data_IF_710099053098
#
_entry.id   IF_710099053098
#
_cell.length_a   1.000
_cell.length_b   1.000
_cell.length_c   1.000
_cell.angle_alpha   90.00
_cell.angle_beta   90.00
_cell.angle_gamma   90.00
#
_symmetry.space_group_name_H-M   'P 1'
#
loop_
_entity.id
_entity.type
_entity.pdbx_description
1 polymer ?
#
# COMPACT_ATOMS: atom_id res chain seq x y z
N UNK A 1 -5.96 14.76 17.98
CA UNK A 1 -5.27 15.41 16.68
C UNK A 1 -5.65 16.84 16.75
N UNK A 2 -6.56 16.88 17.45
CA UNK A 2 -7.10 18.41 16.99
C UNK A 2 -7.05 19.58 17.93
N UNK A 3 -6.13 19.11 18.89
CA UNK A 3 -5.36 19.98 20.02
C UNK A 3 -3.50 19.88 20.09
N UNK A 4 -3.14 20.60 20.29
CA UNK A 4 -1.23 20.72 20.53
C UNK A 4 -0.86 20.61 19.61
N UNK A 5 1.04 20.66 19.73
CA UNK A 5 1.52 20.64 18.84
C UNK A 5 1.70 19.55 17.36
N UNK A 6 1.79 19.88 16.07
CA UNK A 6 1.07 19.14 15.35
C UNK A 6 2.32 18.29 14.89
N UNK A 7 4.14 18.62 14.42
CA UNK A 7 4.87 17.67 14.19
C UNK A 7 5.04 16.92 14.83
N UNK A 8 5.17 16.82 16.16
CA UNK A 8 5.59 15.64 17.46
C UNK A 8 4.44 14.52 16.98
N UNK A 9 3.08 15.24 17.01
CA UNK A 9 1.84 14.33 16.86
C UNK A 9 1.86 13.36 15.27
N UNK A 10 2.26 14.18 14.51
CA UNK A 10 2.23 13.75 13.00
C UNK A 10 4.09 12.58 13.03
N UNK A 11 4.55 13.27 13.18
CA UNK A 11 6.15 12.06 13.55
C UNK A 11 6.07 11.20 14.20
N UNK A 12 4.93 10.79 15.55
CA UNK A 12 4.66 9.91 16.67
C UNK A 12 3.93 8.69 15.66
N UNK A 13 2.47 9.53 14.65
CA UNK A 13 1.79 8.39 13.81
C UNK A 13 2.89 7.85 12.66
N UNK A 14 3.52 8.91 12.06
CA UNK A 14 3.92 8.40 10.84
C UNK A 14 5.29 7.13 10.97
N UNK A 15 6.01 7.60 12.29
CA UNK A 15 7.02 6.97 12.03
C UNK A 15 6.10 5.14 12.27
N UNK A 16 5.84 4.64 13.60
CA UNK A 16 5.14 3.61 13.47
C UNK A 16 4.47 3.01 12.43
N UNK A 17 3.99 4.11 11.55
CA UNK A 17 3.53 3.27 10.15
C UNK A 17 4.28 3.10 9.12
N UNK A 18 5.39 4.05 8.78
CA UNK A 18 6.18 4.00 8.44
C UNK A 18 7.02 2.28 8.18
N UNK A 19 7.49 2.11 9.67
CA UNK A 19 7.95 0.53 10.22
C UNK A 19 7.14 -0.55 10.26
N UNK A 20 5.72 0.04 10.39
CA UNK A 20 4.42 -1.22 9.58
C UNK A 20 4.62 -1.80 8.26
N UNK A 21 4.96 -0.74 7.42
CA UNK A 21 5.32 -0.98 5.93
C UNK A 21 6.53 -1.68 5.60
N UNK A 22 7.61 -0.97 6.52
CA UNK A 22 8.97 -1.85 6.04
C UNK A 22 9.04 -3.44 6.83
N UNK A 23 8.22 -3.48 7.89
CA UNK A 23 8.57 -4.78 8.40
C UNK A 23 7.42 -5.61 7.48
N UNK A 24 6.44 -5.24 6.82
CA UNK A 24 5.26 -6.35 5.74
C UNK A 24 6.40 -6.29 4.66
N UNK A 25 7.42 -5.65 4.39
CA UNK A 25 8.56 -6.03 3.44
C UNK A 25 9.30 -6.97 3.07
N UNK A 26 9.56 -6.97 4.64
CA UNK A 26 10.59 -7.50 4.86
C UNK A 26 10.32 -9.24 5.00
N UNK A 27 8.97 -9.49 5.98
CA UNK A 27 8.26 -10.29 6.07
C UNK A 27 8.12 -11.33 4.52
N UNK A 28 7.70 -10.33 3.52
CA UNK A 28 7.14 -11.01 2.01
C UNK A 28 9.26 -11.18 1.60
N UNK A 29 9.80 -10.39 1.85
CA UNK A 29 11.48 -10.98 1.19
C UNK A 29 12.06 -12.11 2.14
N UNK A 30 12.17 -12.14 3.35
CA UNK A 30 11.91 -13.60 4.08
C UNK A 30 11.09 -14.60 3.35
N UNK A 31 9.83 -14.58 3.45
CA UNK A 31 8.95 -15.67 2.51
C UNK A 31 9.85 -16.17 1.41
N UNK A 32 9.96 -15.08 0.31
CA UNK A 32 10.74 -15.95 -1.01
C UNK A 32 12.82 -15.49 -0.50
N UNK A 33 12.83 -15.63 0.34
CA UNK A 33 14.38 -15.91 0.51
C UNK A 33 14.31 -17.74 0.97
N UNK A 34 13.37 -17.64 1.71
CA UNK A 34 13.31 -19.11 2.36
C UNK A 34 13.44 -20.26 1.36
N UNK A 35 11.42 -19.62 0.38
CA UNK A 35 11.42 -20.75 -0.86
C UNK A 35 12.90 -21.14 -2.09
N UNK A 36 13.21 -19.38 -2.15
CA UNK A 36 14.51 -19.45 -2.91
C UNK A 36 15.62 -20.50 -2.33
N UNK A 37 15.72 -20.74 -1.39
CA UNK A 37 17.08 -21.46 -0.68
C UNK A 37 16.31 -22.64 -0.36
N UNK A 38 15.33 -23.16 -0.43
CA UNK A 38 14.96 -24.05 0.66
C UNK A 38 13.67 -25.05 -0.26
N UNK A 39 13.39 -24.08 -1.31
CA UNK A 39 12.09 -25.39 -2.05
C UNK A 39 12.84 -25.10 -3.37
N UNK A 40 12.10 -26.03 -4.52
CA UNK A 40 12.63 -25.77 -5.65
C UNK A 40 12.66 -24.53 -6.41
N UNK A 41 13.73 -24.17 -8.08
CA UNK A 41 13.15 -23.08 -8.95
C UNK A 41 11.34 -23.34 -9.16
N UNK A 42 11.25 -24.14 -9.43
CA UNK A 42 9.31 -23.98 -9.92
C UNK A 42 8.79 -23.99 -8.89
N UNK A 43 9.03 -23.55 -7.44
CA UNK A 43 7.79 -23.04 -6.26
C UNK A 43 8.22 -21.85 -6.05
N UNK A 44 9.33 -20.83 -6.45
CA UNK A 44 9.95 -19.72 -6.05
C UNK A 44 9.46 -19.01 -7.68
N UNK A 45 9.53 -19.92 -8.78
CA UNK A 45 8.65 -19.19 -10.12
C UNK A 45 6.93 -19.29 -9.56
N UNK A 46 6.60 -20.07 -9.03
CA UNK A 46 5.26 -19.78 -8.56
C UNK A 46 4.49 -19.10 -7.81
N UNK A 47 5.49 -18.84 -7.00
CA UNK A 47 5.31 -17.56 -5.93
C UNK A 47 5.42 -16.50 -6.56
N UNK A 48 5.91 -16.20 -7.13
CA UNK A 48 6.82 -14.93 -8.27
C UNK A 48 5.16 -14.57 -8.87
N UNK A 49 4.86 -15.97 -9.82
CA UNK A 49 3.94 -15.86 -10.90
C UNK A 49 2.42 -15.41 -9.86
N UNK A 50 2.12 -15.37 -8.80
CA UNK A 50 0.98 -15.23 -8.23
C UNK A 50 1.17 -13.20 -7.33
N UNK A 51 2.42 -13.26 -7.34
CA UNK A 51 2.64 -11.83 -6.65
C UNK A 51 1.31 -10.64 -7.07
N UNK A 52 1.20 -10.61 -8.55
CA UNK A 52 0.82 -9.60 -8.88
C UNK A 52 -0.28 -9.65 -9.11
N UNK A 53 -1.11 -10.40 -8.96
CA UNK A 53 -2.54 -11.29 -9.35
C UNK A 53 -3.31 -11.00 -7.58
N UNK A 54 -2.31 -11.44 -6.46
CA UNK A 54 -3.16 -10.92 -5.61
C UNK A 54 -2.24 -9.52 -4.68
N UNK A 55 -1.66 -8.76 -5.63
CA UNK A 55 -1.57 -7.43 -5.15
C UNK A 55 -2.96 -6.90 -5.68
N UNK A 56 -2.68 -6.87 -7.25
CA UNK A 56 -4.23 -7.09 -7.58
C UNK A 56 -5.58 -6.32 -7.57
N UNK A 57 -5.72 -7.70 -6.08
CA UNK A 57 -7.01 -7.98 -6.05
C UNK A 57 -7.36 -7.12 -4.60
N UNK A 58 -5.94 -7.38 -3.64
CA UNK A 58 -6.02 -6.78 -2.19
C UNK A 58 -6.03 -5.43 -2.48
N UNK A 59 -5.37 -4.30 -3.24
CA UNK A 59 -5.16 -3.28 -3.73
C UNK A 59 -6.32 -2.80 -3.30
N UNK A 60 -7.15 -3.00 -4.36
CA UNK A 60 -8.75 -2.17 -4.09
C UNK A 60 -9.47 -2.32 -2.97
N UNK A 61 -9.34 -3.33 -2.07
CA UNK A 61 -9.60 -3.18 -0.38
C UNK A 61 -9.36 -2.46 0.21
N UNK A 62 -7.43 -2.57 -0.01
CA UNK A 62 -6.92 -1.78 0.77
C UNK A 62 -7.47 0.06 0.48
N UNK A 63 -7.64 0.15 -0.72
CA UNK A 63 -8.18 1.52 -1.01
C UNK A 63 -9.71 1.89 -0.17
N UNK A 64 -10.45 1.07 0.17
CA UNK A 64 -12.05 0.94 0.55
C UNK A 64 -11.35 1.32 2.28
N UNK A 65 -10.29 0.45 3.01
CA UNK A 65 -9.92 0.94 3.97
C UNK A 65 -9.58 2.26 4.42
N UNK A 66 -8.78 2.82 3.38
CA UNK A 66 -8.68 4.56 3.26
C UNK A 66 -9.77 4.93 3.58
N UNK A 67 -10.54 4.95 2.69
CA UNK A 67 -12.08 5.67 3.11
C UNK A 67 -12.71 5.34 4.04
N UNK A 68 -12.58 4.21 4.98
CA UNK A 68 -12.82 3.82 6.36
C UNK A 68 -12.14 4.98 7.01
N UNK A 69 -10.95 4.98 7.34
CA UNK A 69 -10.08 5.69 7.58
C UNK A 69 -10.45 7.07 7.86
N UNK A 70 -10.58 7.55 6.66
CA UNK A 70 -10.94 9.09 5.83
C UNK A 70 -12.13 9.26 7.09
N UNK A 71 -13.13 8.45 6.59
CA UNK A 71 -14.59 8.95 7.21
C UNK A 71 -14.71 8.90 9.34
N UNK A 72 -13.92 7.75 9.80
CA UNK A 72 -14.22 7.80 11.16
C UNK A 72 -13.65 8.87 11.43
N UNK A 73 -12.05 9.51 10.98
CA UNK A 73 -11.62 10.58 11.52
C UNK A 73 -12.26 11.93 11.45
N UNK A 74 -13.00 11.56 10.47
CA UNK A 74 -13.97 12.96 9.96
C UNK A 74 -14.52 13.05 11.38
N UNK A 75 -15.55 11.96 11.46
CA UNK A 75 -16.66 11.69 12.91
C UNK A 75 -16.04 12.21 14.12
N UNK A 76 -14.88 11.49 14.32
CA UNK A 76 -13.75 11.68 15.34
C UNK A 76 -13.70 13.74 15.48
N UNK A 77 -13.63 14.31 14.50
CA UNK A 77 -13.54 15.79 14.52
C UNK A 77 -14.49 16.46 15.18
N UNK A 78 -15.68 15.62 14.31
CA UNK A 78 -17.02 16.16 14.63
C UNK A 78 -17.64 15.74 16.30
N UNK A 79 -16.71 15.35 16.62
CA UNK A 79 -16.97 15.05 18.33
C UNK A 79 -18.45 13.79 18.01
N UNK A 80 -18.62 13.26 17.19
CA UNK A 80 -20.15 12.48 17.15
C UNK A 80 -20.28 10.96 17.21
N UNK A 81 -20.07 10.96 18.75
CA UNK A 81 -19.91 9.35 19.43
C UNK A 81 -20.78 7.81 18.78
N UNK A 82 -21.78 8.52 17.94
CA UNK A 82 -22.48 7.75 17.68
C UNK A 82 -22.63 7.28 16.44
N UNK A 83 -22.04 8.24 15.34
CA UNK A 83 -21.73 8.27 14.05
C UNK A 83 -20.27 7.72 14.04
N UNK A 84 -19.12 7.71 14.69
CA UNK A 84 -18.00 7.20 15.01
C UNK A 84 -18.40 5.74 15.13
N UNK A 85 -19.29 5.10 16.05
CA UNK A 85 -19.38 3.87 16.51
C UNK A 85 -20.33 3.01 15.55
N UNK A 86 -20.95 4.20 14.51
CA UNK A 86 -21.65 3.13 13.66
C UNK A 86 -20.80 3.00 12.01
N UNK A 87 -19.54 4.36 11.82
CA UNK A 87 -18.35 4.33 10.92
C UNK A 87 -17.38 2.66 11.46
N UNK A 88 -17.43 2.42 12.64
CA UNK A 88 -16.40 0.88 13.00
C UNK A 88 -17.13 -0.01 12.52
N UNK A 89 -18.46 0.08 13.07
CA UNK A 89 -19.46 -1.32 13.13
C UNK A 89 -19.32 -1.36 11.33
N UNK A 90 -19.97 -0.65 10.35
CA UNK A 90 -19.94 -0.24 9.11
C UNK A 90 -18.23 -1.20 8.09
N UNK A 91 -17.53 -0.27 8.88
CA UNK A 91 -16.09 -0.84 8.74
C UNK A 91 -15.72 -2.46 8.98
N UNK A 92 -15.92 -2.83 10.37
CA UNK A 92 -15.59 -4.07 10.42
C UNK A 92 -16.62 -5.57 9.64
N UNK A 93 -17.92 -4.86 9.35
CA UNK A 93 -18.60 -5.74 8.68
C UNK A 93 -18.23 -5.87 7.03
N UNK A 94 -17.34 -4.98 6.53
CA UNK A 94 -16.62 -4.80 5.39
C UNK A 94 -15.73 -6.03 4.85
N UNK A 95 -14.41 -6.56 6.30
CA UNK A 95 -13.69 -7.35 5.68
C UNK A 95 -14.58 -8.72 5.00
N UNK A 96 -15.94 -9.29 6.15
CA UNK A 96 -16.25 -10.39 5.49
C UNK A 96 -17.32 -10.32 4.13
N UNK A 97 -17.40 -9.13 3.75
CA UNK A 97 -17.87 -8.79 2.27
C UNK A 97 -16.67 -9.03 1.40
N UNK A 98 -15.85 -8.43 1.38
CA UNK A 98 -14.65 -8.35 0.53
C UNK A 98 -13.72 -9.91 0.87
N UNK A 99 -13.74 -10.57 1.99
CA UNK A 99 -13.32 -11.86 2.03
C UNK A 99 -13.99 -13.41 1.27
N UNK A 100 -15.65 -13.14 1.26
CA UNK A 100 -16.24 -13.73 0.45
C UNK A 100 -16.34 -13.72 -0.84
N UNK A 101 -16.28 -12.64 -1.62
CA UNK A 101 -15.80 -11.89 -2.95
C UNK A 101 -14.10 -12.44 -3.43
N UNK A 102 -13.54 -12.36 -2.70
CA UNK A 102 -12.05 -12.51 -2.79
C UNK A 102 -11.91 -14.22 -3.09
N UNK A 103 -12.37 -14.66 -1.77
CA UNK A 103 -12.48 -16.23 -1.81
C UNK A 103 -12.90 -16.87 -2.34
N UNK A 104 -14.35 -16.55 -3.19
CA UNK A 104 -15.04 -17.33 -3.88
C UNK A 104 -14.63 -17.15 -5.40
N UNK A 105 -14.12 -15.83 -5.89
CA UNK A 105 -13.08 -15.44 -7.06
C UNK A 105 -12.02 -16.20 -7.09
N UNK A 106 -11.36 -16.52 -6.06
CA UNK A 106 -9.63 -16.59 -6.70
C UNK A 106 -10.04 -17.98 -6.42
N UNK A 107 -11.31 -19.53 -5.57
CA UNK A 107 -10.98 -20.54 -5.70
C UNK A 107 -11.74 -21.12 -7.05
N UNK A 108 -12.64 -20.11 -7.43
CA UNK A 108 -13.14 -20.63 -8.89
C UNK A 108 -12.50 -20.67 -9.83
N UNK A 109 -11.77 -19.16 -9.85
CA UNK A 109 -11.25 -19.11 -10.99
C UNK A 109 -9.61 -19.14 -11.12
N UNK A 110 -8.99 -19.29 -10.03
CA UNK A 110 -7.29 -19.23 -10.34
C UNK A 110 -6.71 -20.10 -11.07
N UNK A 111 -7.12 -21.12 -11.59
CA UNK A 111 -6.90 -21.56 -12.27
C UNK A 111 -6.53 -20.80 -14.29
N UNK A 112 -7.62 -20.53 -14.29
CA UNK A 112 -8.32 -19.67 -15.68
C UNK A 112 -7.85 -18.21 -15.34
N UNK A 113 -6.94 -17.77 -14.44
CA UNK A 113 -6.61 -16.52 -14.11
C UNK A 113 -5.15 -16.47 -14.61
N UNK A 114 -4.24 -17.60 -14.37
CA UNK A 114 -3.19 -18.01 -14.39
C UNK A 114 -2.69 -18.41 -15.64
N UNK A 115 -3.61 -19.08 -16.08
CA UNK A 115 -3.39 -19.22 -17.71
C UNK A 115 -3.63 -18.06 -18.68
N UNK A 116 -4.87 -16.95 -18.21
CA UNK A 116 -4.85 -16.13 -18.82
C UNK A 116 -3.46 -14.62 -18.54
N UNK A 117 -2.80 -15.18 -17.48
CA UNK A 117 -1.50 -14.63 -17.42
C UNK A 117 -0.23 -15.21 -18.04
N UNK A 118 -0.33 -16.22 -18.56
CA UNK A 118 0.66 -17.29 -19.05
C UNK A 118 1.61 -17.76 -18.49
N UNK A 119 0.88 -18.49 -17.43
CA UNK A 119 1.51 -18.69 -16.40
C UNK A 119 1.97 -20.66 -17.49
N UNK A 120 3.52 -20.69 -17.31
CA UNK A 120 3.87 -22.46 -17.64
C UNK A 120 2.99 -23.23 -17.33
N UNK A 121 2.98 -24.36 -17.94
CA UNK A 121 2.23 -25.18 -17.53
C UNK A 121 3.17 -26.36 -16.79
N UNK A 122 4.19 -26.60 -16.36
CA UNK A 122 4.89 -26.85 -15.79
C UNK A 122 4.85 -26.26 -13.87
N UNK A 123 4.90 -25.04 -13.90
CA UNK A 123 4.37 -24.67 -12.40
C UNK A 123 2.43 -24.38 -12.16
N UNK A 124 2.08 -24.68 -13.35
CA UNK A 124 0.60 -24.16 -13.13
C UNK A 124 -0.20 -24.89 -11.88
N UNK A 125 0.39 -25.77 -11.78
CA UNK A 125 -0.41 -26.51 -10.17
C UNK A 125 0.14 -26.02 -9.10
N UNK A 126 1.20 -26.03 -9.14
CA UNK A 126 1.85 -25.55 -7.65
C UNK A 126 1.52 -24.03 -7.72
N UNK A 127 1.52 -23.44 -8.38
CA UNK A 127 1.11 -21.77 -8.54
C UNK A 127 -0.85 -22.25 -8.13
N UNK A 128 -1.19 -22.94 -8.41
CA UNK A 128 -2.79 -22.72 -8.38
C UNK A 128 -3.05 -23.25 -6.92
N UNK A 129 -2.22 -24.19 -6.45
CA UNK A 129 -1.99 -24.49 -4.97
C UNK A 129 -2.01 -23.43 -4.48
N UNK A 130 -0.85 -22.41 -4.12
CA UNK A 130 -0.30 -21.51 -3.64
C UNK A 130 -1.31 -20.43 -3.56
N UNK A 131 -2.37 -20.23 -4.21
CA UNK A 131 -2.75 -19.05 -4.54
C UNK A 131 -4.37 -19.67 -3.75
N UNK A 132 -4.44 -20.48 -4.02
CA UNK A 132 -5.73 -21.36 -3.04
C UNK A 132 -5.56 -20.78 -1.60
N UNK A 133 -4.63 -21.88 -0.76
CA UNK A 133 -3.94 -22.04 -0.10
C UNK A 133 -3.76 -20.22 0.60
N UNK A 134 -3.12 -18.89 -0.15
CA UNK A 134 -3.32 -18.00 0.05
C UNK A 134 -4.64 -17.41 0.16
N UNK A 135 -5.70 -17.57 -0.55
CA UNK A 135 -7.07 -17.07 -0.48
C UNK A 135 -7.95 -17.20 0.56
N UNK A 136 -7.08 -18.64 1.18
CA UNK A 136 -7.97 -19.05 2.64
C UNK A 136 -7.36 -17.70 3.90
N UNK A 137 -6.55 -17.42 4.02
CA UNK A 137 -5.64 -16.37 4.65
C UNK A 137 -6.45 -15.30 4.48
N UNK A 138 -6.95 -14.92 3.28
CA UNK A 138 -7.23 -13.67 3.21
C UNK A 138 -8.66 -13.02 3.82
N UNK A 139 -9.44 -13.43 4.21
CA UNK A 139 -10.30 -13.35 5.51
C UNK A 139 -9.91 -12.45 6.34
N UNK A 140 -8.82 -13.32 6.65
CA UNK A 140 -7.96 -12.92 8.30
C UNK A 140 -7.24 -11.46 7.98
N UNK A 141 -6.24 -11.58 6.85
CA UNK A 141 -5.77 -9.78 6.39
C UNK A 141 -6.23 -9.18 6.11
N UNK A 142 -7.96 -9.46 5.76
CA UNK A 142 -8.50 -8.39 5.38
C UNK A 142 -9.37 -7.08 7.11
N UNK A 143 -9.57 -8.70 7.59
CA UNK A 143 -9.74 -8.30 8.98
C UNK A 143 -8.94 -7.34 9.83
N UNK A 144 -7.45 -7.79 9.64
CA UNK A 144 -6.48 -7.05 10.05
C UNK A 144 -6.72 -5.35 9.46
N UNK A 145 -6.52 -5.70 8.31
CA UNK A 145 -6.57 -4.11 7.48
C UNK A 145 -7.56 -3.30 7.72
N UNK A 146 -8.62 -3.38 8.02
CA UNK A 146 -9.96 -2.67 8.40
C UNK A 146 -10.43 -2.11 10.01
N UNK A 147 -9.47 -3.34 10.29
CA UNK A 147 -9.39 -3.05 11.77
C UNK A 147 -8.05 -2.11 12.09
N UNK A 148 -7.09 -2.40 11.60
CA UNK A 148 -5.90 -1.19 11.48
C UNK A 148 -6.42 0.03 11.12
N UNK A 149 -7.37 0.37 9.90
CA UNK A 149 -8.14 1.86 9.55
C UNK A 149 -9.05 2.23 10.77
N UNK A 150 -9.45 1.31 11.16
CA UNK A 150 -9.91 1.81 12.39
C UNK A 150 -9.01 2.84 13.47
N UNK A 151 -7.94 1.57 14.09
CA UNK A 151 -6.97 2.28 14.64
C UNK A 151 -6.17 3.62 13.85
N UNK A 152 -6.36 3.69 12.86
CA UNK A 152 -5.47 4.84 12.43
C UNK A 152 -6.56 6.53 12.59
N UNK A 153 -7.52 5.76 12.39
CA UNK A 153 -8.80 6.80 12.13
C UNK A 153 -8.89 7.18 13.40
N UNK A 154 -8.75 6.71 14.40
CA UNK A 154 -8.28 7.25 15.87
C UNK A 154 -7.02 7.67 16.00
N UNK A 155 -6.12 7.12 15.36
CA UNK A 155 -4.84 8.04 15.37
C UNK A 155 -3.76 7.29 16.11
N UNK A 156 -3.91 5.84 16.39
CA UNK A 156 -3.12 5.23 16.54
C UNK A 156 -2.31 4.32 16.27
N UNK A 157 -1.33 4.30 15.63
CA UNK A 157 -0.47 3.32 14.63
C UNK A 157 0.56 2.55 15.87
N UNK A 158 1.01 2.82 16.79
CA UNK A 158 1.72 2.33 17.35
C UNK A 158 1.47 0.35 17.43
N UNK A 159 0.17 0.48 18.44
CA UNK A 159 -0.51 -0.90 18.59
C UNK A 159 -0.76 -1.61 17.27
N UNK A 160 -1.44 -1.08 15.63
CA UNK A 160 -1.07 -2.24 14.90
C UNK A 160 0.37 -2.35 14.45
N UNK A 161 1.39 -1.61 14.36
CA UNK A 161 3.01 -2.46 14.68
C UNK A 161 3.34 -3.48 15.17
N UNK A 162 2.61 -3.33 16.66
CA UNK A 162 3.09 -4.59 17.56
C UNK A 162 2.44 -5.71 16.84
N UNK A 163 0.92 -5.69 16.80
CA UNK A 163 0.27 -7.18 16.30
C UNK A 163 1.06 -7.25 15.22
N UNK A 164 1.62 -6.57 14.37
CA UNK A 164 2.46 -6.99 12.72
C UNK A 164 3.65 -7.50 13.39
N UNK A 165 4.50 -7.07 14.46
CA UNK A 165 5.85 -7.76 14.90
C UNK A 165 6.03 -9.03 15.25
N UNK A 166 4.79 -8.79 15.83
CA UNK A 166 4.31 -10.39 16.54
C UNK A 166 3.82 -11.50 15.91
N UNK A 167 3.25 -11.23 14.68
CA UNK A 167 2.07 -11.65 13.24
C UNK A 167 3.27 -11.93 12.51
N UNK A 168 4.33 -11.38 12.29
CA UNK A 168 6.15 -11.00 11.79
C UNK A 168 6.60 -12.97 12.30
N UNK A 169 7.08 -12.46 13.59
CA UNK A 169 7.38 -13.63 14.12
C UNK A 169 7.40 -15.11 13.91
N UNK A 170 5.33 -14.70 14.29
CA UNK A 170 5.35 -16.63 14.08
C UNK A 170 4.80 -16.60 12.49
N UNK A 171 5.19 -16.01 11.34
CA UNK A 171 5.27 -16.35 9.92
C UNK A 171 6.74 -16.41 9.88
N UNK A 172 7.50 -16.17 10.13
CA UNK A 172 8.94 -16.76 10.15
C UNK A 172 9.28 -17.93 10.83
N UNK A 173 8.72 -18.18 12.03
CA UNK A 173 8.57 -19.21 12.72
C UNK A 173 8.00 -20.44 12.12
N UNK A 174 6.92 -19.87 11.40
CA UNK A 174 6.59 -21.32 10.86
C UNK A 174 6.89 -21.62 9.83
N UNK A 175 7.41 -20.60 8.77
CA UNK A 175 7.96 -20.80 7.43
C UNK A 175 9.29 -22.04 7.68
N UNK A 176 10.38 -21.19 8.58
CA UNK A 176 11.27 -22.18 8.47
C UNK A 176 10.98 -24.01 9.91
N UNK A 177 10.10 -23.93 10.27
CA UNK A 177 9.48 -24.92 10.26
C UNK A 177 8.31 -25.64 9.39
N UNK A 178 7.71 -25.42 8.66
CA UNK A 178 6.78 -25.77 7.41
C UNK A 178 7.71 -26.27 6.37
N UNK A 179 8.40 -25.35 5.81
CA UNK A 179 9.59 -25.42 4.88
C UNK A 179 10.75 -26.40 4.84
N UNK A 180 11.42 -26.01 5.72
CA UNK A 180 12.79 -26.94 6.11
C UNK A 180 12.23 -28.45 6.99
N UNK A 181 11.79 -27.78 7.82
CA UNK A 181 11.03 -29.64 8.68
C UNK A 181 10.15 -30.64 8.02
N UNK A 182 9.31 -29.58 7.53
CA UNK A 182 8.39 -30.55 7.18
C UNK A 182 8.08 -30.49 5.52
N UNK A 183 8.99 -30.07 5.32
CA UNK A 183 9.55 -30.24 3.15
C UNK A 183 8.21 -29.53 2.89
N UNK A 184 7.16 -29.02 3.01
CA UNK A 184 5.76 -28.18 2.34
C UNK A 184 5.96 -27.69 1.31
N UNK A 185 6.99 -27.34 1.33
CA UNK A 185 7.61 -26.37 0.05
C UNK A 185 6.49 -25.10 -0.14
N UNK A 186 6.32 -24.57 -1.28
CA UNK A 186 5.14 -23.78 -1.40
C UNK A 186 3.85 -23.77 -0.87
N UNK A 187 3.19 -25.03 -0.40
CA UNK A 187 2.14 -24.90 0.52
C UNK A 187 2.32 -24.71 2.05
N UNK A 188 3.64 -24.55 2.49
CA UNK A 188 4.05 -24.36 3.74
C UNK A 188 4.26 -22.76 3.94
N UNK A 189 4.60 -22.21 3.43
CA UNK A 189 5.19 -20.62 2.83
C UNK A 189 3.83 -19.95 2.70
N UNK A 190 2.90 -20.63 2.17
CA UNK A 190 1.20 -20.04 2.36
C UNK A 190 0.44 -20.03 3.06
N UNK A 191 0.77 -21.36 3.68
CA UNK A 191 -0.01 -21.86 5.44
C UNK A 191 0.67 -20.82 6.92
N UNK A 192 2.38 -20.59 6.34
CA UNK A 192 2.61 -20.12 7.68
C UNK A 192 2.25 -18.36 7.49
N UNK A 193 1.65 -17.91 5.70
CA UNK A 193 1.29 -16.57 5.83
C UNK A 193 0.28 -16.39 6.51
N UNK A 194 -1.03 -18.15 6.49
CA UNK A 194 -2.40 -17.43 6.41
C UNK A 194 -2.59 -17.49 8.13
N UNK A 195 -1.41 -18.45 9.10
CA UNK A 195 -1.69 -18.38 10.20
C UNK A 195 -1.28 -17.24 11.10
N UNK A 196 -0.08 -16.23 10.26
CA UNK A 196 0.30 -15.20 10.43
C UNK A 196 -0.86 -14.28 10.41
N UNK A 197 -1.63 -14.26 9.32
CA UNK A 197 -2.98 -13.57 9.71
C UNK A 197 -3.75 -13.98 10.09
N UNK A 198 -4.33 -14.68 10.30
CA UNK A 198 -5.02 -15.34 11.68
C UNK A 198 -5.14 -14.88 13.11
N UNK A 199 -3.43 -15.22 13.37
CA UNK A 199 -2.66 -14.08 14.38
C UNK A 199 -2.97 -12.72 14.56
N UNK A 200 -3.11 -12.46 13.76
CA UNK A 200 -3.34 -10.74 13.22
C UNK A 200 -4.79 -10.24 13.25
N UNK A 201 -5.11 -11.03 12.60
CA UNK A 201 -7.41 -10.48 13.01
C UNK A 201 -7.54 -11.16 14.40
N UNK A 202 -7.25 -12.12 14.94
CA UNK A 202 -7.66 -12.17 16.37
C UNK A 202 -7.26 -11.19 17.33
N UNK A 203 -5.84 -11.01 17.31
CA UNK A 203 -5.20 -10.04 18.03
C UNK A 203 -5.80 -8.54 18.19
N UNK A 204 -5.86 -8.28 16.71
CA UNK A 204 -6.57 -6.94 16.29
C UNK A 204 -8.14 -6.86 16.82
N UNK A 205 -8.55 -7.74 16.57
CA UNK A 205 -10.40 -8.16 17.10
C UNK A 205 -10.48 -7.98 18.44
N UNK A 206 -9.08 -8.43 19.36
CA UNK A 206 -9.12 -8.63 21.10
C UNK A 206 -9.19 -6.92 21.05
N UNK A 207 -8.08 -6.40 20.70
CA UNK A 207 -7.35 -4.67 21.18
C UNK A 207 -8.70 -4.38 20.73
N UNK A 208 -9.95 -4.55 19.50
CA UNK A 208 -10.92 -3.56 19.02
C UNK A 208 -11.99 -3.80 20.40
N UNK A 209 -12.27 -5.19 20.84
CA UNK A 209 -13.37 -5.72 22.14
C UNK A 209 -12.70 -5.38 23.05
N UNK A 210 -11.11 -4.59 23.50
CA UNK A 210 -11.20 -3.91 24.69
C UNK A 210 -10.88 -2.56 25.00
N UNK A 211 -10.97 -2.08 23.54
CA UNK A 211 -11.30 -0.36 23.33
C UNK A 211 -12.24 -0.39 23.86
N UNK A 212 -12.28 1.52 24.78
CA UNK A 212 -13.17 2.14 25.49
C UNK A 212 -13.86 2.85 24.57
N UNK A 213 -15.50 2.93 24.79
CA UNK A 213 -16.53 4.33 24.11
C UNK A 213 -16.59 3.65 22.55
N UNK A 214 -16.90 4.81 21.47
CA UNK A 214 -17.28 3.92 20.75
C UNK A 214 -16.80 3.27 19.39
N UNK A 215 -14.95 3.13 20.24
CA UNK A 215 -14.28 2.10 19.56
C UNK A 215 -14.54 0.90 19.88
N UNK A 216 -15.35 0.48 20.71
CA UNK A 216 -15.63 -0.72 21.37
C UNK A 216 -16.12 -1.62 20.59
N UNK A 217 -15.60 -2.34 20.00
CA UNK A 217 -16.37 -3.66 18.98
C UNK A 217 -17.26 -4.79 19.90
N UNK A 218 -18.40 -4.39 19.97
CA UNK A 218 -19.36 -5.67 20.80
C UNK A 218 -20.44 -6.24 19.27
N UNK A 219 -20.87 -7.12 19.63
CA UNK A 219 -21.74 -8.15 18.54
C UNK A 219 -22.97 -7.71 18.02
N UNK A 220 -23.33 -6.39 19.14
CA UNK A 220 -25.03 -5.86 19.20
C UNK A 220 -24.76 -4.86 17.89
N UNK A 221 -22.88 -3.99 18.04
CA UNK A 221 -22.68 -2.72 16.92
C UNK A 221 -21.98 -3.49 15.82
N UNK A 222 -22.11 -4.64 15.66
CA UNK A 222 -21.52 -4.80 14.08
C UNK A 222 -23.31 -5.03 13.31
N UNK A 223 -22.75 -4.26 13.16
CA UNK A 223 -24.65 -3.25 11.73
C UNK A 223 -24.13 -2.68 10.95
N UNK A 224 -24.47 -2.87 9.55
CA UNK A 224 -24.04 -2.03 8.58
C UNK A 224 -24.84 -0.75 8.63
N UNK A 225 -24.48 0.72 8.76
CA UNK A 225 -25.24 2.09 8.42
C UNK A 225 -24.98 2.39 7.15
N UNK A 226 -25.92 2.58 6.49
CA UNK A 226 -26.03 2.79 4.55
C UNK A 226 -25.56 4.21 4.41
N UNK A 227 -25.66 5.10 5.55
CA UNK A 227 -24.54 6.35 5.07
C UNK A 227 -22.90 6.21 5.54
N UNK A 228 -23.04 6.35 6.72
CA UNK A 228 -21.54 5.26 6.63
C UNK A 228 -20.50 4.63 5.04
N UNK A 229 -21.61 3.52 4.98
CA UNK A 229 -20.99 2.63 3.78
C UNK A 229 -21.06 3.16 2.97
N UNK A 230 -22.00 4.31 2.35
CA UNK A 230 -21.56 5.21 1.64
C UNK A 230 -20.42 6.34 1.15
N UNK A 231 -20.07 6.74 2.74
CA UNK A 231 -18.92 7.59 2.40
C UNK A 231 -18.13 7.27 2.46
N UNK A 232 -17.53 5.63 3.13
CA UNK A 232 -16.57 4.51 2.82
C UNK A 232 -16.51 4.20 1.72
N UNK A 233 -17.23 3.69 1.38
CA UNK A 233 -17.26 3.68 -0.61
C UNK A 233 -16.70 4.44 -1.89
N UNK A 234 -17.49 6.17 -0.93
CA UNK A 234 -17.16 7.02 -2.18
C UNK A 234 -15.96 7.30 -2.26
N UNK A 235 -15.33 7.35 -1.13
CA UNK A 235 -13.77 7.56 -0.83
C UNK A 235 -12.76 6.64 -1.17
N UNK A 236 -13.15 5.00 -0.53
CA UNK A 236 -12.07 3.78 -0.50
C UNK A 236 -12.40 3.65 -1.99
N UNK A 237 -13.21 3.24 -2.43
CA UNK A 237 -13.64 2.64 -4.29
C UNK A 237 -12.49 3.18 -5.32
N UNK A 238 -12.98 4.64 -5.47
CA UNK A 238 -11.63 5.68 -6.41
C UNK A 238 -10.32 5.39 -5.99
N UNK A 239 -10.03 5.10 -4.65
CA UNK A 239 -8.44 5.09 -4.11
C UNK A 239 -7.79 3.57 -4.51
N UNK A 240 -8.68 2.93 -4.19
CA UNK A 240 -8.80 1.49 -4.29
C UNK A 240 -8.37 1.18 -6.10
N UNK A 241 -9.26 1.50 -6.85
CA UNK A 241 -8.83 1.67 -8.13
C UNK A 241 -8.10 2.52 -8.63
N UNK A 242 -7.58 3.32 -8.44
CA UNK A 242 -6.51 3.98 -8.20
C UNK A 242 -4.95 3.12 -8.23
N UNK A 243 -5.20 2.25 -7.12
CA UNK A 243 -4.02 1.69 -6.41
C UNK A 243 -3.75 0.28 -7.64
N UNK A 244 -5.07 -0.45 -8.15
CA UNK A 244 -5.26 -1.24 -9.00
C UNK A 244 -4.62 -0.86 -10.64
N UNK A 245 -5.30 0.55 -10.55
CA UNK A 245 -4.61 0.89 -11.96
C UNK A 245 -3.03 1.29 -12.33
N UNK A 246 -2.16 1.93 -10.78
CA UNK A 246 -1.53 2.32 -10.75
C UNK A 246 -0.76 0.97 -11.01
N UNK A 247 -0.75 -0.23 -10.20
CA UNK A 247 -0.11 -1.88 -10.54
C UNK A 247 0.06 -2.29 -11.96
N UNK A 248 -1.33 -2.37 -12.46
CA UNK A 248 -1.54 -2.65 -14.13
C UNK A 248 -0.06 -1.62 -14.18
N UNK A 249 0.08 -0.44 -14.45
CA UNK A 249 0.85 0.44 -15.04
C UNK A 249 2.05 0.05 -14.57
N UNK A 250 2.33 -0.28 -13.20
CA UNK A 250 3.90 -0.96 -13.12
C UNK A 250 4.40 -2.13 -13.83
N UNK A 251 2.96 -2.93 -14.28
CA UNK A 251 2.92 -4.26 -14.92
C UNK A 251 3.62 -3.81 -16.12
N UNK A 252 3.17 -3.71 -16.98
CA UNK A 252 3.12 -2.73 -18.40
C UNK A 252 5.08 -2.16 -18.30
N UNK A 253 5.23 -1.09 -17.89
CA UNK A 253 6.42 -0.89 -17.24
C UNK A 253 7.69 -1.67 -17.61
N UNK A 254 7.35 -3.02 -16.47
CA UNK A 254 7.96 -4.18 -16.67
C UNK A 254 8.23 -4.91 -17.57
N UNK A 255 7.03 -5.09 -18.45
CA UNK A 255 7.44 -5.66 -19.50
C UNK A 255 8.59 -5.28 -20.59
N UNK A 256 8.05 -3.51 -20.98
CA UNK A 256 9.15 -3.24 -21.65
C UNK A 256 10.50 -3.00 -20.94
N UNK A 257 10.94 -3.61 -19.79
CA UNK A 257 11.78 -3.23 -19.37
C UNK A 257 12.63 -5.22 -19.53
N UNK A 258 11.43 -6.02 -20.00
CA UNK A 258 11.77 -7.52 -20.27
C UNK A 258 12.75 -7.34 -21.79
N UNK A 259 12.22 -6.25 -22.21
CA UNK A 259 13.09 -6.23 -23.34
C UNK A 259 14.64 -5.73 -23.58
N UNK A 260 14.83 -5.42 -22.59
CA UNK A 260 17.01 -5.26 -22.33
C UNK A 260 17.43 -5.93 -21.88
N UNK A 261 16.84 -7.47 -21.58
CA UNK A 261 17.63 -8.69 -21.08
C UNK A 261 17.92 -8.79 -19.70
N UNK A 262 18.26 -10.11 -19.64
CA UNK A 262 18.33 -10.26 -18.15
C UNK A 262 19.12 -9.86 -17.43
N UNK A 263 19.69 -9.06 -17.98
CA UNK A 263 20.52 -8.01 -16.71
C UNK A 263 19.95 -6.94 -16.29
N UNK A 264 19.30 -6.10 -16.79
CA UNK A 264 18.27 -5.47 -16.60
C UNK A 264 17.10 -5.74 -15.98
N UNK A 265 16.51 -6.77 -16.33
CA UNK A 265 15.54 -7.25 -15.25
C UNK A 265 16.14 -7.11 -14.13
N UNK A 266 17.25 -7.99 -13.68
CA UNK A 266 17.74 -8.35 -12.35
C UNK A 266 17.70 -7.30 -11.54
N UNK A 267 18.60 -6.07 -12.78
CA UNK A 267 19.42 -4.80 -11.82
C UNK A 267 18.23 -3.77 -11.80
N UNK A 268 16.90 -3.71 -12.43
CA UNK A 268 15.52 -3.18 -12.20
C UNK A 268 14.83 -3.95 -10.49
N UNK A 269 14.85 -4.83 -10.50
CA UNK A 269 14.18 -5.60 -9.69
C UNK A 269 15.06 -5.42 -8.26
N UNK A 270 16.48 -5.49 -7.93
CA UNK A 270 17.20 -4.38 -6.91
C UNK A 270 16.79 -3.53 -6.62
N UNK A 271 16.93 -2.61 -7.79
CA UNK A 271 16.71 -1.00 -7.37
C UNK A 271 15.18 -1.06 -6.93
N UNK A 272 14.46 -1.73 -7.38
CA UNK A 272 12.84 -1.51 -6.76
C UNK A 272 12.58 -2.05 -5.44
N UNK A 273 13.22 -2.74 -4.81
CA UNK A 273 13.55 -3.32 -3.60
C UNK A 273 13.91 -2.07 -2.82
N UNK A 274 14.71 -0.92 -3.05
CA UNK A 274 15.06 0.17 -2.36
C UNK A 274 13.69 1.50 -2.47
N UNK A 275 13.18 1.32 -3.97
CA UNK A 275 12.24 2.51 -4.02
C UNK A 275 10.93 1.93 -3.27
N UNK A 276 10.72 0.97 -3.01
CA UNK A 276 10.08 -0.54 -1.75
C UNK A 276 10.13 0.46 -0.69
N UNK A 277 11.20 0.66 0.11
CA UNK A 277 11.56 0.92 1.53
C UNK A 277 11.20 2.51 1.57
N UNK A 278 11.50 3.07 0.54
CA UNK A 278 11.70 4.84 0.65
C UNK A 278 10.12 5.21 0.43
N UNK A 279 9.42 4.87 -0.45
CA UNK A 279 8.17 4.33 -0.85
C UNK A 279 7.07 4.47 0.96
N UNK A 280 7.65 3.75 1.52
CA UNK A 280 6.78 3.22 2.83
C UNK A 280 7.01 4.68 3.89
N UNK A 281 8.12 5.38 3.79
CA UNK A 281 7.87 6.42 4.43
C UNK A 281 7.69 6.80 3.93
N UNK A 282 7.28 7.55 2.49
CA UNK A 282 6.23 8.24 2.34
C UNK A 282 4.57 8.11 2.20
N UNK A 283 4.38 6.71 2.12
CA UNK A 283 2.94 6.65 2.41
C UNK A 283 2.53 6.67 4.15
N UNK A 284 2.98 6.67 4.82
CA UNK A 284 3.34 6.66 6.76
C UNK A 284 2.80 8.54 6.50
N UNK A 285 3.44 8.99 5.79
CA UNK A 285 2.78 10.49 5.90
C UNK A 285 1.78 11.18 5.12
N UNK A 286 1.26 9.94 4.01
CA UNK A 286 0.02 10.10 3.52
C UNK A 286 -0.94 9.53 4.62
N UNK A 287 -0.68 8.72 4.87
CA UNK A 287 -1.92 8.06 5.98
C UNK A 287 -2.07 9.08 7.37
N UNK A 288 -0.77 9.79 7.82
CA UNK A 288 -1.01 11.08 8.76
C UNK A 288 -2.14 11.97 7.91
N UNK A 289 -1.84 12.35 6.83
CA UNK A 289 -2.11 13.50 5.63
C UNK A 289 -4.32 13.23 5.61
N UNK A 290 -4.45 11.83 5.51
CA UNK A 290 -5.75 11.37 5.40
C UNK A 290 -6.33 12.03 6.87
N UNK A 291 -5.55 11.24 8.38
CA UNK A 291 -6.15 11.00 9.45
C UNK A 291 -5.76 12.71 9.93
N UNK A 292 -5.26 13.42 9.85
CA UNK A 292 -5.00 14.78 10.46
C UNK A 292 -5.78 15.68 9.90
N UNK A 293 -5.73 15.42 8.92
CA UNK A 293 -6.98 16.69 7.85
C UNK A 293 -8.45 16.37 7.82
N UNK A 294 -8.78 15.01 7.74
CA UNK A 294 -9.86 14.45 8.25
C UNK A 294 -10.55 15.09 9.67
N UNK A 295 -9.42 14.63 11.22
CA UNK A 295 -10.26 14.97 11.83
C UNK A 295 -9.70 16.78 12.46
N UNK A 296 -9.33 17.32 11.81
CA UNK A 296 -9.14 18.78 11.87
C UNK A 296 -10.13 19.02 10.98
N UNK A 297 -10.62 18.84 10.03
CA UNK A 297 -11.61 19.26 8.83
C UNK A 297 -13.10 19.18 9.68
N UNK A 298 -13.55 17.95 10.33
CA UNK A 298 -14.50 17.67 10.88
C UNK A 298 -14.47 18.37 12.01
N UNK A 299 -13.13 19.21 13.03
CA UNK A 299 -13.22 19.90 14.00
C UNK A 299 -13.57 21.27 13.44
N UNK A 300 -13.92 21.63 12.12
CA UNK A 300 -13.40 23.15 11.80
C UNK A 300 -12.32 23.78 12.15
N UNK A 301 -11.50 22.95 12.23
CA UNK A 301 -9.98 23.48 12.58
C UNK A 301 -9.38 23.59 11.11
N UNK A 302 -10.01 25.06 10.14
CA UNK A 302 -8.88 24.92 8.77
C UNK A 302 -7.76 25.55 8.81
N UNK A 303 -7.28 26.02 10.03
CA UNK A 303 -5.75 26.82 9.62
C UNK A 303 -4.77 25.22 10.05
N UNK A 304 -5.46 24.46 11.01
CA UNK A 304 -4.95 22.96 11.29
C UNK A 304 -4.93 21.69 10.50
N UNK A 305 -5.83 22.07 9.09
CA UNK A 305 -5.42 21.47 8.03
C UNK A 305 -4.54 21.95 7.60
N UNK A 306 -4.30 23.14 6.90
CA UNK A 306 -3.22 23.78 6.18
C UNK A 306 -2.33 23.14 6.61
N UNK A 307 -1.73 23.57 8.17
CA UNK A 307 -0.20 23.42 8.73
C UNK A 307 -0.07 22.01 8.22
N UNK A 308 -1.17 21.29 8.83
CA UNK A 308 -0.74 20.04 8.99
C UNK A 308 -0.44 19.33 7.28
N UNK A 309 -0.87 19.64 6.56
CA UNK A 309 -0.66 19.13 4.85
C UNK A 309 0.85 19.84 4.16
N UNK A 310 1.45 21.31 4.94
CA UNK A 310 2.67 21.47 4.77
C UNK A 310 3.31 20.83 5.44
N UNK A 311 3.62 20.30 6.70
CA UNK A 311 3.64 19.54 7.44
C UNK A 311 4.55 18.21 7.30
N UNK A 312 3.04 17.34 6.71
CA UNK A 312 3.16 16.46 6.12
C UNK A 312 3.58 16.07 4.53
N UNK A 313 3.63 17.17 3.95
CA UNK A 313 4.51 17.09 2.66
C UNK A 313 6.12 17.46 2.82
N UNK A 314 6.36 18.33 3.80
CA UNK A 314 7.79 18.82 3.93
C UNK A 314 8.45 17.85 4.24
N UNK A 315 8.02 17.26 5.53
CA UNK A 315 8.13 15.91 6.33
C UNK A 315 8.53 14.52 5.44
N UNK A 316 7.42 14.39 4.42
CA UNK A 316 7.62 12.98 3.58
C UNK A 316 8.18 13.50 2.93
N UNK A 317 8.30 14.76 1.91
CA UNK A 317 9.47 14.78 1.01
C UNK A 317 10.34 14.60 1.45
N UNK A 318 11.14 14.94 2.91
CA UNK A 318 12.65 15.62 3.23
C UNK A 318 12.88 13.37 3.26
N UNK A 319 11.80 13.41 4.64
CA UNK A 319 12.22 11.55 4.57
C UNK A 319 12.57 10.73 3.51
N UNK A 320 11.61 11.02 2.43
CA UNK A 320 11.66 10.14 1.25
C UNK A 320 13.21 10.97 0.65
N UNK A 321 13.47 11.53 0.48
CA UNK A 321 14.58 12.13 -0.28
C UNK A 321 15.87 12.20 0.75
N UNK A 322 15.59 11.85 2.14
CA UNK A 322 16.95 11.82 2.64
C UNK A 322 17.18 9.71 2.59
N UNK A 323 16.34 9.09 2.81
CA UNK A 323 16.58 7.51 2.43
C UNK A 323 16.96 7.63 0.89
N UNK A 324 16.42 8.12 -0.11
CA UNK A 324 16.36 7.68 -1.87
C UNK A 324 18.12 8.31 -1.70
N UNK A 325 18.66 9.49 -1.09
CA UNK A 325 19.89 9.67 -1.32
C UNK A 325 20.84 8.74 -0.36
N UNK A 326 20.51 8.03 0.30
CA UNK A 326 21.25 7.18 1.79
C UNK A 326 21.40 6.25 0.47
N UNK A 327 20.42 5.79 0.02
CA UNK A 327 20.63 4.32 -0.89
C UNK A 327 21.41 4.75 -2.09
N UNK A 328 20.97 5.76 -2.88
CA UNK A 328 21.63 6.02 -3.70
C UNK A 328 23.49 6.44 -3.59
N UNK A 329 23.34 6.90 -2.89
CA UNK A 329 25.18 7.78 -2.35
C UNK A 329 26.19 6.48 -2.01
N UNK A 330 25.40 5.64 -1.33
CA UNK A 330 25.56 4.11 -0.65
C UNK A 330 25.86 2.69 -1.75
N UNK A 331 25.40 3.51 -2.71
CA UNK A 331 24.76 2.15 -4.02
C UNK A 331 25.51 0.74 -4.23
N UNK A 332 27.14 0.97 -4.34
CA UNK A 332 28.08 0.32 -4.14
C UNK A 332 27.78 -1.06 -2.99
N UNK A 333 27.87 -0.56 -2.01
CA UNK A 333 27.66 -1.18 -0.72
C UNK A 333 26.34 -2.27 -0.72
N UNK A 334 25.16 -1.37 -1.12
CA UNK A 334 23.93 -1.82 -1.10
C UNK A 334 23.76 -2.86 -1.87
N UNK A 335 24.67 -2.63 -3.01
CA UNK A 335 24.38 -3.65 -4.91
C UNK A 335 24.97 -4.88 -4.11
N UNK A 336 26.47 -4.27 -3.38
CA UNK A 336 27.18 -6.04 -3.40
C UNK A 336 26.64 -6.98 -2.57
N UNK A 337 25.08 -6.73 -1.77
CA UNK A 337 24.70 -7.79 -0.95
C UNK A 337 23.57 -8.55 -1.85
N UNK A 338 23.59 -7.88 -3.34
CA UNK A 338 22.09 -8.86 -3.97
C UNK A 338 23.17 -9.43 -4.88
N UNK A 339 24.41 -8.43 -5.51
CA UNK A 339 24.74 -9.46 -7.11
C UNK A 339 26.13 -8.60 -7.30
N UNK A 340 27.31 -9.33 -8.03
CA UNK A 340 28.63 -8.85 -8.25
C UNK A 340 28.55 -8.91 -9.56
N UNK A 341 27.47 -9.13 -10.44
CA UNK A 341 27.69 -8.76 -11.80
C UNK A 341 27.87 -7.42 -12.23
N UNK A 342 29.00 -7.13 -12.66
CA UNK A 342 28.91 -5.41 -13.41
C UNK A 342 27.71 -4.90 -13.90
N UNK A 343 27.34 -5.93 -15.25
CA UNK A 343 26.16 -5.80 -16.19
C UNK A 343 24.63 -5.26 -14.98
N UNK A 344 24.83 -6.26 -14.20
CA UNK A 344 23.25 -5.52 -13.23
C UNK A 344 23.34 -4.78 -12.37
N UNK A 345 24.45 -4.51 -11.90
CA UNK A 345 24.89 -3.20 -11.11
C UNK A 345 24.69 -2.20 -12.04
N UNK A 346 25.24 -1.90 -13.43
CA UNK A 346 25.23 -0.76 -14.23
C UNK A 346 23.44 -0.27 -14.43
N UNK A 347 22.63 -1.34 -14.58
CA UNK A 347 21.06 -1.37 -14.73
C UNK A 347 20.16 -0.86 -13.78
N UNK A 348 20.70 -1.43 -12.49
CA UNK A 348 20.79 -1.30 -10.97
C UNK A 348 20.85 0.58 -11.13
N UNK A 349 22.06 0.77 -10.99
CA UNK A 349 22.66 2.34 -10.91
C UNK A 349 21.87 3.41 -11.75
N UNK A 350 21.43 2.89 -13.13
CA UNK A 350 20.97 3.80 -14.44
C UNK A 350 19.16 4.12 -13.56
N UNK A 351 18.92 3.04 -12.88
CA UNK A 351 17.48 3.03 -12.35
C UNK A 351 17.75 4.11 -11.33
N UNK A 352 18.26 3.58 -10.33
CA UNK A 352 18.72 4.76 -9.18
C UNK A 352 18.66 6.51 -9.10
N UNK A 353 19.58 5.97 -10.50
CA UNK A 353 20.38 7.63 -10.79
C UNK A 353 18.77 8.14 -11.06
N UNK A 354 17.52 7.49 -11.76
CA UNK A 354 16.78 8.03 -12.77
C UNK A 354 15.71 8.10 -11.71
N UNK A 355 15.03 7.07 -11.17
CA UNK A 355 14.02 6.74 -10.78
C UNK A 355 14.22 6.81 -8.94
N UNK A 356 14.88 6.60 -7.98
CA UNK A 356 15.22 6.58 -6.67
C UNK A 356 15.50 8.50 -6.29
N UNK A 357 16.34 8.59 -7.18
CA UNK A 357 16.54 10.05 -6.58
C UNK A 357 15.51 10.78 -6.67
N UNK A 358 14.57 10.71 -7.89
CA UNK A 358 13.43 11.51 -8.23
C UNK A 358 12.30 11.37 -7.51
N UNK A 359 12.18 10.25 -6.70
CA UNK A 359 10.94 9.69 -5.85
C UNK A 359 10.70 10.53 -4.91
N UNK A 360 11.10 11.53 -4.60
CA UNK A 360 10.73 12.32 -3.42
C UNK A 360 9.32 13.10 -4.07
N UNK A 361 9.81 13.62 -5.31
CA UNK A 361 8.68 13.97 -6.08
C UNK A 361 7.30 13.94 -6.03
N UNK A 362 6.94 12.48 -6.12
CA UNK A 362 5.70 11.72 -5.60
C UNK A 362 5.06 12.28 -4.40
N UNK A 363 5.87 12.49 -3.51
CA UNK A 363 5.32 13.44 -2.40
C UNK A 363 3.98 14.49 -2.73
N UNK A 364 4.34 15.39 -3.80
CA UNK A 364 3.91 16.18 -4.40
C UNK A 364 2.30 15.50 -4.72
N UNK A 365 2.11 14.67 -5.71
CA UNK A 365 0.41 14.41 -5.36
C UNK A 365 0.09 13.42 -4.16
N UNK A 366 0.72 12.32 -3.63
CA UNK A 366 0.51 11.39 -3.18
C UNK A 366 -0.32 11.88 -1.57
N UNK A 367 0.40 13.37 -1.34
CA UNK A 367 -0.04 13.87 -0.02
C UNK A 367 -1.33 15.04 -0.11
N UNK A 368 -1.11 15.39 -1.45
CA UNK A 368 -2.68 16.03 -1.81
C UNK A 368 -3.51 15.69 -2.05
N UNK A 369 -3.23 14.28 -2.53
CA UNK A 369 -4.44 13.40 -3.06
C UNK A 369 -5.03 12.82 -1.53
N UNK A 370 -4.18 12.17 -0.53
CA UNK A 370 -4.55 12.05 0.64
C UNK A 370 -5.27 12.86 1.60
N UNK A 371 -4.42 14.22 1.36
CA UNK A 371 -5.22 15.60 1.98
C UNK A 371 -6.73 15.60 1.39
N UNK A 372 -6.96 15.79 0.33
CA UNK A 372 -8.15 15.26 -0.22
C UNK A 372 -9.02 14.58 0.30
N UNK A 373 -8.88 13.24 0.46
CA UNK A 373 -9.57 11.72 0.80
C UNK A 373 -9.78 12.44 2.29
N UNK A 374 -9.03 12.79 2.97
CA UNK A 374 -9.53 13.58 4.46
C UNK A 374 -10.84 14.63 4.43
N UNK A 375 -10.71 15.24 2.98
CA UNK A 375 -11.65 15.85 3.42
C UNK A 375 -13.11 15.44 2.76
N UNK A 376 -12.77 14.55 1.89
CA UNK A 376 -14.37 13.31 1.50
C UNK A 376 -14.21 13.76 -0.35
N UNK A 377 -13.25 14.29 -0.57
CA UNK A 377 -12.66 14.29 -1.95
C UNK A 377 -12.02 12.50 -2.32
N UNK A 378 -12.55 11.95 -3.28
CA UNK A 378 -11.79 11.02 -3.95
C UNK A 378 -11.78 11.18 -5.34
N UNK A 379 -12.27 11.36 -5.72
CA UNK A 379 -12.53 11.00 -7.30
C UNK A 379 -11.68 11.82 -8.05
N UNK A 380 -11.38 13.22 -7.95
CA UNK A 380 -10.58 13.97 -8.37
C UNK A 380 -9.55 13.88 -8.43
N UNK A 381 -8.81 13.64 -7.52
CA UNK A 381 -7.43 13.00 -7.13
C UNK A 381 -7.01 11.50 -8.17
N UNK A 382 -7.66 10.89 -7.64
CA UNK A 382 -7.63 9.51 -8.43
C UNK A 382 -8.04 9.98 -9.91
N UNK A 383 -8.25 10.46 -10.68
CA UNK A 383 -8.49 10.79 -11.86
C UNK A 383 -7.74 11.35 -12.67
N UNK A 384 -6.82 12.43 -11.47
CA UNK A 384 -5.56 12.97 -12.62
C UNK A 384 -4.72 12.16 -11.99
N UNK A 385 -4.29 11.46 -10.84
CA UNK A 385 -3.36 10.52 -10.71
C UNK A 385 -3.18 8.90 -11.92
N UNK A 386 -4.41 8.94 -12.31
CA UNK A 386 -4.40 7.84 -13.23
C UNK A 386 -3.75 8.38 -14.58
N UNK A 387 -4.47 9.53 -14.59
CA UNK A 387 -4.11 10.46 -15.98
C UNK A 387 -2.79 10.49 -16.50
N UNK A 388 -2.25 11.31 -15.24
CA UNK A 388 -1.08 11.66 -14.76
C UNK A 388 0.30 10.98 -14.82
N UNK A 389 -0.48 9.77 -14.57
CA UNK A 389 0.88 8.66 -14.06
C UNK A 389 0.61 7.64 -14.72
N UNK A 390 -0.50 6.78 -14.98
CA UNK A 390 -0.52 5.64 -15.55
C UNK A 390 -1.24 5.71 -17.29
N UNK A 391 -1.90 7.29 -17.45
CA UNK A 391 -1.79 7.06 -19.17
C UNK A 391 -0.89 7.27 -20.05
N UNK A 392 0.55 8.21 -19.17
CA UNK A 392 1.60 8.87 -19.41
C UNK A 392 2.55 7.94 -19.91
N UNK A 393 2.51 7.20 -18.92
CA UNK A 393 3.18 5.69 -19.23
C UNK A 393 3.08 4.93 -19.84
N UNK A 394 1.81 4.77 -20.31
CA UNK A 394 1.49 4.08 -21.60
C UNK A 394 2.24 4.26 -22.70
N UNK A 395 1.59 6.04 -22.75
CA UNK A 395 2.28 6.65 -23.66
C UNK A 395 3.75 7.13 -24.16
N UNK A 396 4.24 6.72 -23.10
CA UNK A 396 5.54 7.14 -22.66
C UNK A 396 6.34 5.43 -23.52
N UNK A 397 5.75 4.51 -23.21
CA UNK A 397 6.42 3.22 -23.98
C UNK A 397 5.90 3.29 -25.69
N UNK A 398 4.36 3.36 -25.68
CA UNK A 398 4.43 3.45 -26.84
C UNK A 398 4.92 4.77 -27.93
N UNK A 399 4.65 5.55 -27.68
CA UNK A 399 5.40 6.60 -28.77
C UNK A 399 6.82 7.21 -28.15
N UNK A 400 7.18 7.20 -27.07
CA UNK A 400 8.64 8.10 -26.68
C UNK A 400 10.01 6.92 -27.01
N UNK A 401 9.54 6.14 -26.75
CA UNK A 401 10.87 4.60 -26.24
C UNK A 401 11.14 3.96 -27.50
N UNK A 402 10.36 3.95 -28.59
CA UNK A 402 10.63 3.60 -30.28
C UNK A 402 11.24 4.53 -30.83
N UNK A 403 10.92 6.04 -30.34
CA UNK A 403 11.90 7.02 -31.09
C UNK A 403 13.21 7.44 -30.29
N UNK A 404 13.37 7.07 -28.78
CA UNK A 404 14.88 6.75 -28.29
C UNK A 404 14.60 5.57 -26.94
N UNK A 405 15.23 4.47 -28.11
CA UNK A 405 15.55 3.26 -27.59
C UNK A 405 16.65 3.16 -26.22
N UNK A 406 16.35 3.02 -25.28
CA UNK A 406 17.46 3.37 -24.19
C UNK A 406 16.68 2.85 -22.89
N UNK A 407 17.39 1.81 -21.70
CA UNK A 407 16.60 1.64 -20.81
C UNK A 407 16.65 3.27 -19.62
N UNK A 408 17.37 4.32 -19.98
CA UNK A 408 17.57 5.15 -18.96
C UNK A 408 16.34 6.16 -19.50
N UNK A 409 16.13 6.32 -20.70
CA UNK A 409 14.89 6.58 -21.56
C UNK A 409 13.43 6.37 -21.28
N UNK A 410 13.41 4.89 -20.89
CA UNK A 410 12.66 4.59 -20.79
C UNK A 410 12.25 4.89 -18.94
N UNK A 411 13.15 4.66 -17.95
CA UNK A 411 13.00 5.15 -16.45
C UNK A 411 12.63 6.50 -16.49
N UNK A 412 12.93 7.48 -17.57
CA UNK A 412 12.49 8.86 -17.37
C UNK A 412 10.77 8.82 -17.30
N UNK A 413 10.08 8.00 -17.66
CA UNK A 413 8.55 8.37 -17.76
C UNK A 413 8.52 8.22 -16.58
N UNK A 414 9.55 7.89 -15.37
CA UNK A 414 9.33 8.06 -14.01
C UNK A 414 9.33 9.35 -13.38
N UNK A 415 9.85 9.91 -13.47
CA UNK A 415 10.10 11.14 -12.88
C UNK A 415 8.98 12.62 -13.75
N UNK A 416 9.13 12.01 -15.04
CA UNK A 416 8.04 13.22 -15.61
C UNK A 416 6.80 13.12 -15.66
N UNK A 417 5.83 11.51 -14.97
CA UNK A 417 5.16 11.47 -14.79
C UNK A 417 4.75 12.03 -13.53
N UNK A 418 5.77 11.75 -12.59
CA UNK A 418 5.58 12.25 -11.29
C UNK A 418 5.48 14.10 -10.87
N UNK A 419 6.13 14.51 -11.60
CA UNK A 419 5.91 15.94 -11.88
C UNK A 419 4.89 16.68 -12.22
N UNK A 420 4.29 16.12 -13.79
CA UNK A 420 2.84 16.07 -14.12
C UNK A 420 2.27 16.21 -13.68
N UNK A 421 1.72 14.57 -12.40
CA UNK A 421 0.86 14.56 -11.89
C UNK A 421 1.01 15.00 -10.88
N UNK A 422 1.99 15.96 -10.18
CA UNK A 422 2.21 16.50 -8.81
C UNK A 422 1.90 18.11 -9.22
N UNK A 423 1.84 18.34 -10.15
CA UNK A 423 1.29 20.07 -10.39
C UNK A 423 -0.36 19.74 -10.78
N UNK A 424 -0.87 18.72 -11.81
CA UNK A 424 -1.90 18.90 -11.74
C UNK A 424 -2.76 18.61 -10.69
N UNK A 425 -2.35 17.48 -9.80
CA UNK A 425 -3.10 16.95 -8.80
C UNK A 425 -3.12 18.37 -7.25
N UNK A 426 -1.99 19.01 -7.24
CA UNK A 426 -1.32 20.14 -6.15
C UNK A 426 -2.93 20.87 -6.70
N UNK A 427 -2.13 21.45 -8.19
CA UNK A 427 -3.52 22.60 -8.78
C UNK A 427 -5.19 22.15 -7.94
N UNK A 428 -5.41 20.90 -8.43
CA UNK A 428 -6.87 20.83 -7.62
C UNK A 428 -7.57 20.47 -6.39
N UNK A 429 -6.02 19.96 -5.50
CA UNK A 429 -5.91 20.18 -4.08
C UNK A 429 -6.07 21.62 -3.70
N UNK A 430 -5.72 22.99 -3.99
CA UNK A 430 -5.84 24.30 -3.86
C UNK A 430 -7.05 24.57 -4.28
N UNK A 431 -8.13 24.00 -5.16
CA UNK A 431 -9.43 24.42 -5.49
C UNK A 431 -10.08 23.50 -4.94
N UNK A 432 -9.95 22.24 -4.13
CA UNK A 432 -10.61 21.65 -3.73
C UNK A 432 -11.22 22.04 -2.31
N UNK A 433 -9.75 22.15 -1.40
CA UNK A 433 -9.30 22.30 -0.38
C UNK A 433 -9.99 24.12 0.25
N UNK A 434 -9.77 24.97 -0.73
CA UNK A 434 -10.84 26.50 -1.35
C UNK A 434 -12.30 26.27 -0.40
N UNK A 435 -12.72 25.64 -1.85
CA UNK A 435 -14.17 25.08 -1.88
C UNK A 435 -15.15 24.15 -0.42
N UNK A 436 -14.37 23.46 0.26
CA UNK A 436 -14.49 22.69 1.10
C UNK A 436 -14.34 23.54 2.51
N UNK A 437 -12.75 24.48 2.60
CA UNK A 437 -13.24 25.18 3.50
C UNK A 437 -13.91 26.50 3.90
N UNK A 438 -14.67 27.07 2.94
CA UNK A 438 -15.52 27.87 2.78
C UNK A 438 -17.15 27.45 2.97
N UNK A 439 -17.37 25.98 2.75
CA UNK A 439 -18.53 24.95 3.51
C UNK A 439 -18.58 25.28 5.00
N UNK A 440 -17.28 25.53 5.46
CA UNK A 440 -16.93 25.29 7.26
C UNK A 440 -17.04 27.02 7.53
N UNK A 441 -17.20 27.81 6.95
CA UNK A 441 -16.85 29.33 6.98
C UNK A 441 -18.50 29.97 6.78
N UNK A 442 -19.29 29.39 6.37
CA UNK A 442 -21.06 29.66 6.23
C UNK A 442 -21.75 28.63 6.75
#
# INVERSE_FOLDING_TARGET
MTQGPLLGKILRFALPFAASGIMQQLFVTIDVAVVGRFATSEALAAVGANTFLINLLINLFVGVSIGSNAVISNFIGRNDRHRVRDAVGTTMMLPIFASVLLLGFGEIFAPSLLRLMGTPAAILDQATLFLRVYFLGIPFFMVFTFGQAVLRGKGDTQRPLNILLLAGCVNVVLNLLLVIVLHMGVAGVATATGCANVFSALAILRLLRREKGPFRLTRLRLRIDRAALRQILFIGVPAGVQSMVFSLSNIFVQSAINGYGPSAIAGAAISLNFDTYCYFLLTSFCGAAVTFTGQNYGAGKIDRCRRGFWICMGCGALACFLANMLFYTQSDFFLWFFTTDPSVIHYAKVRMATVLVFQALASSYEISAASMRGLGHSIEPTLLTILGTCVLRFAWVFFVCPVWPGFRELMLCYPISWVLTGVMVCVSYVFVSRKAYRKLSL
#
